data_IF_104541646353
#
_entry.id   IF_104541646353
#
_cell.length_a   1.000
_cell.length_b   1.000
_cell.length_c   1.000
_cell.angle_alpha   90.00
_cell.angle_beta   90.00
_cell.angle_gamma   90.00
#
_symmetry.space_group_name_H-M   'P 1'
#
loop_
_entity.id
_entity.type
_entity.pdbx_description
1 polymer ?
#
# COMPACT_ATOMS: atom_id res chain seq x y z
N UNK A 1 -13.93 -12.59 0.46
CA UNK A 1 -13.09 -11.39 0.20
C UNK A 1 -12.46 -9.98 1.05
N UNK A 2 -11.22 -9.84 1.45
CA UNK A 2 -10.90 -8.97 2.54
C UNK A 2 -11.17 -7.69 1.87
N UNK A 3 -12.46 -6.42 2.40
CA UNK A 3 -12.21 -5.48 1.64
C UNK A 3 -11.32 -4.33 2.23
N UNK A 4 -10.92 -3.50 1.29
CA UNK A 4 -9.60 -2.69 1.33
C UNK A 4 -9.95 -1.79 1.79
N UNK A 5 -9.49 -0.81 2.16
CA UNK A 5 -9.46 0.87 2.47
C UNK A 5 -9.54 1.45 1.08
N UNK A 6 -10.87 2.11 1.21
CA UNK A 6 -11.00 3.40 -0.11
C UNK A 6 -10.16 4.37 -0.21
N UNK A 7 -10.06 5.57 -0.82
CA UNK A 7 -9.46 6.74 -1.16
C UNK A 7 -9.67 7.59 0.31
N UNK A 8 -11.17 7.60 0.39
CA UNK A 8 -11.65 8.12 1.21
C UNK A 8 -11.03 8.10 3.08
N UNK A 9 -11.46 6.66 3.28
CA UNK A 9 -10.72 5.91 4.35
C UNK A 9 -9.29 5.97 4.52
N UNK A 10 -8.20 6.31 3.65
CA UNK A 10 -6.66 6.59 3.74
C UNK A 10 -6.80 7.62 4.16
N UNK A 11 -7.42 9.26 3.22
CA UNK A 11 -7.58 10.28 3.68
C UNK A 11 -8.23 10.75 5.01
N UNK A 12 -9.27 9.71 5.53
CA UNK A 12 -9.70 9.89 7.09
C UNK A 12 -9.01 9.36 8.03
N UNK A 13 -8.03 8.61 7.85
CA UNK A 13 -6.63 8.06 8.75
C UNK A 13 -5.90 8.96 8.31
N UNK A 14 -4.93 9.67 7.73
CA UNK A 14 -4.13 10.90 7.41
C UNK A 14 -4.75 12.09 8.37
N UNK A 15 -5.79 12.06 8.00
CA UNK A 15 -6.87 13.93 8.90
C UNK A 15 -6.56 13.28 10.52
N UNK A 16 -6.63 11.90 10.79
CA UNK A 16 -6.89 11.43 12.31
C UNK A 16 -4.99 11.57 12.68
N UNK A 17 -4.43 11.77 12.40
CA UNK A 17 -2.66 11.73 12.56
C UNK A 17 -2.82 13.12 13.41
N UNK A 18 -2.53 13.24 14.97
CA UNK A 18 -2.44 14.35 15.26
C UNK A 18 -0.36 15.00 15.33
N UNK A 19 -0.52 15.95 14.57
CA UNK A 19 0.98 16.11 14.17
C UNK A 19 1.39 17.52 15.44
N UNK A 20 0.63 17.64 16.38
CA UNK A 20 1.14 18.57 17.41
C UNK A 20 2.44 17.57 18.13
N UNK A 21 2.53 16.65 17.70
CA UNK A 21 3.87 15.42 18.46
C UNK A 21 4.91 14.97 18.09
N UNK A 22 5.92 15.47 17.80
CA UNK A 22 7.09 14.92 17.60
C UNK A 22 6.96 13.22 16.67
N UNK A 23 5.90 12.45 17.82
CA UNK A 23 5.57 11.21 17.04
C UNK A 23 4.58 11.26 16.02
N UNK A 24 3.85 12.16 15.96
CA UNK A 24 2.67 12.75 14.88
C UNK A 24 3.27 12.58 14.09
N UNK A 25 4.09 14.03 13.74
CA UNK A 25 4.85 14.26 12.56
C UNK A 25 5.61 13.28 11.86
N UNK A 26 6.57 12.31 12.71
CA UNK A 26 6.99 11.32 12.15
C UNK A 26 6.09 10.40 11.57
N UNK A 27 5.17 9.93 12.00
CA UNK A 27 4.28 8.69 11.46
C UNK A 27 3.23 9.74 10.73
N UNK A 28 3.11 10.62 10.65
CA UNK A 28 2.77 11.24 8.97
C UNK A 28 3.29 10.59 8.12
N UNK A 29 4.47 11.45 7.84
CA UNK A 29 5.53 11.18 7.10
C UNK A 29 5.54 9.64 6.54
N UNK A 30 5.53 9.03 7.21
CA UNK A 30 5.70 7.33 7.74
C UNK A 30 4.30 6.52 6.77
N UNK A 31 3.30 7.31 7.18
CA UNK A 31 1.93 7.40 6.18
C UNK A 31 1.67 8.13 4.63
N UNK A 32 2.52 8.34 4.79
CA UNK A 32 2.42 9.25 3.47
C UNK A 32 3.41 8.56 2.19
N UNK A 33 4.59 7.90 2.83
CA UNK A 33 5.04 6.60 1.75
C UNK A 33 4.41 5.79 1.81
N UNK A 34 3.44 5.09 2.67
CA UNK A 34 2.53 4.38 2.77
C UNK A 34 1.74 4.16 1.69
N UNK A 35 0.70 5.50 1.76
CA UNK A 35 -0.17 5.75 1.07
C UNK A 35 -0.08 6.29 -0.18
N UNK A 36 1.12 6.65 -0.50
CA UNK A 36 1.43 7.15 -2.12
C UNK A 36 2.14 6.50 -2.84
N UNK A 37 2.89 5.84 -2.25
CA UNK A 37 3.82 4.51 -2.59
C UNK A 37 3.62 3.38 -3.01
N UNK A 38 3.33 2.74 -1.05
CA UNK A 38 3.09 1.55 -0.73
C UNK A 38 4.64 1.10 -0.56
N UNK A 39 5.37 1.83 -0.32
CA UNK A 39 6.66 0.95 -0.11
C UNK A 39 6.60 0.15 1.26
N UNK A 40 7.57 -0.62 1.37
CA UNK A 40 6.90 -1.57 2.41
C UNK A 40 7.87 -1.23 3.31
N UNK A 41 7.05 -1.83 5.05
CA UNK A 41 7.62 -1.16 6.14
C UNK A 41 8.77 -1.29 6.53
N UNK A 42 9.57 -2.71 6.10
CA UNK A 42 11.33 -2.85 5.76
C UNK A 42 12.14 -1.91 5.01
N UNK A 43 11.79 -1.40 4.09
CA UNK A 43 12.17 -0.40 3.05
C UNK A 43 11.71 0.88 3.87
N UNK A 44 10.69 1.35 4.52
CA UNK A 44 10.85 2.51 5.10
C UNK A 44 11.76 2.63 6.50
N UNK A 45 11.99 1.66 6.88
CA UNK A 45 12.96 1.32 7.99
C UNK A 45 14.34 1.60 7.66
N UNK A 46 14.78 0.98 6.62
CA UNK A 46 16.03 1.34 6.04
C UNK A 46 15.79 2.66 5.50
N UNK A 47 15.54 3.64 5.34
CA UNK A 47 15.40 4.92 4.75
C UNK A 47 16.81 5.43 5.09
N UNK A 48 17.67 6.09 4.57
CA UNK A 48 18.76 6.90 4.97
C UNK A 48 18.40 8.02 4.18
N UNK A 49 19.31 9.00 4.61
CA UNK A 49 19.10 10.70 4.11
C UNK A 49 19.96 10.95 2.65
N UNK A 50 20.66 9.64 2.17
CA UNK A 50 21.43 9.49 1.30
C UNK A 50 20.31 8.96 -0.39
N UNK A 51 19.26 8.25 0.50
CA UNK A 51 17.91 8.36 -0.55
C UNK A 51 16.79 9.01 -0.72
N UNK A 52 17.14 10.39 -0.31
CA UNK A 52 16.30 11.50 -0.54
C UNK A 52 16.84 12.67 -0.99
N UNK A 53 16.72 12.98 -2.28
CA UNK A 53 17.11 13.86 -3.33
C UNK A 53 16.08 15.46 -2.87
N UNK A 54 15.99 15.98 -2.25
CA UNK A 54 15.27 16.67 -2.30
C UNK A 54 15.45 18.56 -3.03
N UNK A 55 16.47 18.11 -3.82
CA UNK A 55 17.12 18.99 -4.93
C UNK A 55 15.88 18.56 -5.66
N UNK A 56 16.45 17.24 -6.83
CA UNK A 56 15.44 17.13 -7.92
C UNK A 56 14.36 15.94 -7.42
N UNK A 57 13.82 16.33 -6.46
CA UNK A 57 12.15 15.68 -6.50
C UNK A 57 12.64 14.53 -6.73
N UNK A 58 13.62 13.29 -6.21
CA UNK A 58 13.88 12.11 -6.07
C UNK A 58 13.85 11.33 -4.65
N UNK A 59 13.46 9.84 -4.50
CA UNK A 59 13.33 9.16 -3.85
C UNK A 59 14.13 8.11 -4.60
N UNK A 60 14.85 7.35 -3.65
CA UNK A 60 15.39 6.13 -4.22
C UNK A 60 16.09 5.11 -3.05
N UNK A 61 16.03 3.71 -3.97
CA UNK A 61 16.55 2.99 -2.79
C UNK A 61 16.65 1.55 -2.70
N UNK A 62 17.44 0.81 -2.33
CA UNK A 62 17.80 -1.03 -2.46
C UNK A 62 16.91 -1.72 -1.91
N UNK A 63 16.03 -2.15 -2.43
CA UNK A 63 14.29 -2.91 -2.12
C UNK A 63 15.22 -4.18 -1.26
N UNK A 64 15.04 -3.95 0.22
CA UNK A 64 15.69 -4.83 1.36
C UNK A 64 14.71 -6.43 0.34
N UNK A 65 13.74 -6.77 0.10
CA UNK A 65 13.28 -8.06 0.11
C UNK A 65 13.79 -8.59 -1.31
N UNK A 66 13.91 -7.76 -2.65
CA UNK A 66 14.62 -8.51 -3.74
C UNK A 66 15.89 -7.84 -4.69
N UNK A 67 16.07 -6.99 -3.56
CA UNK A 67 18.13 -6.17 -4.31
C UNK A 67 17.51 -5.26 -5.39
N UNK A 68 16.27 -5.27 -5.49
CA UNK A 68 16.19 -4.57 -6.82
C UNK A 68 16.21 -2.79 -6.67
N UNK A 69 17.20 -1.66 -7.35
CA UNK A 69 16.75 -0.29 -7.28
C UNK A 69 15.20 0.07 -7.18
N UNK A 70 14.67 0.61 -6.80
CA UNK A 70 13.62 1.36 -6.59
C UNK A 70 13.56 2.91 -6.48
N UNK A 71 12.93 3.68 -7.78
CA UNK A 71 13.28 5.23 -7.94
C UNK A 71 11.69 5.66 -7.87
N UNK A 72 11.09 6.52 -7.63
CA UNK A 72 10.38 7.34 -8.04
C UNK A 72 10.58 8.99 -7.85
N UNK A 73 9.69 9.45 -8.16
CA UNK A 73 9.55 10.98 -8.20
C UNK A 73 8.65 11.39 -6.86
N UNK A 74 9.48 12.14 -6.27
CA UNK A 74 9.35 12.51 -4.75
C UNK A 74 7.70 13.66 -4.74
N UNK A 75 6.79 13.37 -4.10
CA UNK A 75 5.31 14.17 -4.70
C UNK A 75 5.84 14.99 -2.93
N UNK A 76 5.04 16.48 -3.74
CA UNK A 76 5.64 17.52 -2.90
C UNK A 76 4.95 17.44 -1.32
N UNK A 77 3.60 16.33 -1.48
CA UNK A 77 3.09 16.37 -0.14
C UNK A 77 4.10 15.36 1.20
N UNK A 78 4.76 14.24 0.70
CA UNK A 78 5.62 13.73 0.78
C UNK A 78 6.81 14.66 1.24
N UNK A 79 7.93 14.93 -0.08
CA UNK A 79 8.60 16.35 0.58
C UNK A 79 8.42 16.65 1.40
N UNK A 80 7.32 17.35 1.54
CA UNK A 80 7.00 18.54 2.60
C UNK A 80 6.53 17.70 4.08
N UNK A 81 6.19 17.13 4.28
CA UNK A 81 5.60 16.15 5.85
C UNK A 81 7.16 15.29 6.09
N UNK A 82 8.32 15.10 4.72
CA UNK A 82 9.57 14.60 5.57
C UNK A 82 10.17 15.64 6.01
N UNK A 83 10.42 16.63 5.47
CA UNK A 83 11.08 17.87 5.46
C UNK A 83 10.85 18.38 7.30
N UNK A 84 9.18 18.71 6.90
CA UNK A 84 8.90 18.86 8.66
C UNK A 84 9.81 18.06 9.37
N UNK A 85 9.45 16.52 9.56
CA UNK A 85 9.75 15.28 10.70
C UNK A 85 11.47 15.81 10.68
N UNK A 86 11.84 15.68 9.39
CA UNK A 86 13.38 15.81 10.27
C UNK A 86 14.11 17.11 10.77
N UNK A 87 13.21 18.33 10.32
CA UNK A 87 13.62 20.12 10.66
C UNK A 87 13.00 20.01 12.18
N UNK A 88 11.70 19.45 12.33
CA UNK A 88 11.33 20.05 13.43
C UNK A 88 11.18 18.77 14.66
N UNK A 89 10.59 17.23 14.07
CA UNK A 89 10.43 16.53 15.05
C UNK A 89 11.80 15.28 15.47
N UNK A 90 12.60 14.99 14.62
CA UNK A 90 13.53 14.08 14.50
C UNK A 90 14.24 14.45 15.38
N UNK A 91 15.04 13.70 16.36
CA UNK A 91 16.05 13.70 17.10
C UNK A 91 17.22 14.07 16.66
N UNK A 92 18.14 14.75 17.27
CA UNK A 92 19.58 14.85 16.54
C UNK A 92 20.39 13.76 17.04
N UNK A 93 20.79 13.26 16.43
CA UNK A 93 21.72 11.76 16.72
C UNK A 93 23.27 12.33 15.90
N UNK A 94 24.49 12.14 16.20
CA UNK A 94 25.37 12.45 15.38
C UNK A 94 26.24 11.02 14.95
N UNK A 95 26.01 10.74 13.53
CA UNK A 95 26.71 9.71 12.79
C UNK A 95 25.19 8.67 12.79
N UNK A 96 24.21 9.10 12.76
CA UNK A 96 22.81 8.50 12.71
C UNK A 96 21.91 8.91 10.71
N UNK A 97 22.69 8.14 10.06
CA UNK A 97 21.95 8.30 8.67
C UNK A 97 20.66 7.94 8.30
N UNK A 98 20.19 7.44 9.36
CA UNK A 98 18.57 7.04 9.05
C UNK A 98 17.65 7.75 9.31
N UNK A 99 16.79 7.68 8.54
CA UNK A 99 15.66 8.75 8.61
C UNK A 99 14.67 9.08 9.71
N UNK A 100 14.45 7.65 9.81
CA UNK A 100 13.01 7.42 11.03
C UNK A 100 13.83 6.70 12.56
N UNK A 101 13.30 7.90 13.68
CA UNK A 101 14.00 7.65 14.64
C UNK A 101 12.81 7.24 16.02
N UNK A 102 13.30 6.43 16.81
CA UNK A 102 12.14 6.35 17.85
C UNK A 102 12.34 7.76 18.28
N UNK A 103 11.20 8.28 19.18
CA UNK A 103 10.98 9.58 19.81
C UNK A 103 11.47 9.44 21.39
N UNK A 104 12.04 8.42 21.61
CA UNK A 104 12.50 8.11 22.91
C UNK A 104 13.46 7.83 23.36
N UNK A 105 14.55 8.12 24.33
CA UNK A 105 15.33 7.91 24.33
C UNK A 105 15.62 6.18 24.73
N UNK A 106 16.86 5.40 24.46
CA UNK A 106 17.48 6.05 23.26
C UNK A 106 17.33 5.80 22.31
N UNK A 107 17.72 6.89 21.56
CA UNK A 107 17.10 6.96 20.14
C UNK A 107 17.42 6.43 19.45
N UNK A 108 16.64 4.98 18.55
CA UNK A 108 17.47 4.29 18.06
C UNK A 108 16.54 4.32 16.51
N UNK A 109 16.90 3.60 15.34
CA UNK A 109 16.53 3.68 13.80
C UNK A 109 15.13 2.87 14.65
N UNK A 110 13.86 3.35 13.39
CA UNK A 110 12.51 2.45 13.58
C UNK A 110 13.22 0.81 12.46
N UNK A 111 12.20 -0.22 13.33
CA UNK A 111 12.32 -0.95 12.76
C UNK A 111 11.17 -1.03 11.75
N UNK A 112 11.02 -2.17 11.20
CA UNK A 112 10.00 -2.98 10.46
C UNK A 112 8.79 -3.12 11.34
N UNK A 113 8.68 -3.39 12.55
CA UNK A 113 7.43 -4.06 13.49
C UNK A 113 7.14 -2.34 13.91
N UNK A 114 8.15 -1.75 14.66
CA UNK A 114 7.88 -0.54 15.20
C UNK A 114 7.00 0.43 14.05
N UNK A 115 7.23 0.62 12.93
CA UNK A 115 6.50 1.29 12.00
C UNK A 115 4.94 0.58 11.29
N UNK A 116 4.69 -0.81 11.90
CA UNK A 116 3.62 -2.00 12.02
C UNK A 116 2.80 -1.17 12.51
N UNK A 117 3.50 -1.19 14.00
CA UNK A 117 2.58 -0.92 15.40
C UNK A 117 2.09 0.28 15.23
N UNK A 118 2.80 1.78 14.76
CA UNK A 118 2.72 2.70 14.38
C UNK A 118 1.13 3.13 13.66
N UNK A 119 0.95 2.12 12.37
CA UNK A 119 0.57 2.09 11.74
C UNK A 119 -1.04 1.83 11.90
N UNK A 120 -0.61 0.78 12.86
CA UNK A 120 -2.10 -0.08 13.78
C UNK A 120 -2.52 0.97 14.75
N UNK A 121 -1.71 1.77 15.73
CA UNK A 121 -2.33 3.05 16.31
C UNK A 121 -2.77 3.87 15.49
N UNK A 122 -2.20 4.59 14.75
CA UNK A 122 -3.62 5.28 13.72
C UNK A 122 -4.49 5.22 13.01
N UNK A 123 -4.54 3.76 12.46
CA UNK A 123 -5.99 3.24 12.04
C UNK A 123 -6.72 2.95 13.45
N UNK A 124 -6.40 2.58 14.18
CA UNK A 124 -7.21 2.77 15.71
C UNK A 124 -7.86 3.80 16.07
N UNK A 125 -6.84 4.69 15.89
CA UNK A 125 -7.71 5.86 16.35
C UNK A 125 -8.76 7.10 15.40
N UNK A 126 -8.38 6.45 14.10
CA UNK A 126 -9.39 7.12 12.99
C UNK A 126 -10.80 6.09 13.25
N UNK A 127 -11.70 7.04 13.14
CA UNK A 127 -12.99 6.32 12.97
C UNK A 127 -13.46 5.82 11.82
N UNK A 128 -12.56 4.85 11.06
CA UNK A 128 -12.58 3.88 10.21
C UNK A 128 -13.10 2.52 10.60
N UNK A 129 -14.07 2.15 9.82
CA UNK A 129 -14.13 0.74 10.17
C UNK A 129 -13.80 -0.13 9.62
N UNK A 130 -12.69 -1.26 10.53
CA UNK A 130 -11.29 -1.90 9.95
C UNK A 130 -11.82 -3.10 10.38
N UNK A 131 -13.16 -3.11 10.54
CA UNK A 131 -13.76 -4.94 11.19
C UNK A 131 -13.22 -6.02 10.15
N UNK A 132 -13.72 -6.18 8.98
CA UNK A 132 -13.41 -6.63 8.12
C UNK A 132 -12.81 -6.55 6.80
N UNK A 133 -11.72 -5.72 7.08
CA UNK A 133 -10.67 -5.23 6.02
C UNK A 133 -9.31 -5.62 6.73
N UNK A 134 -8.20 -5.67 5.73
CA UNK A 134 -6.79 -5.94 6.45
C UNK A 134 -6.44 -4.74 7.44
N UNK A 135 -5.87 -4.66 7.94
CA UNK A 135 -4.98 -3.37 8.10
C UNK A 135 -3.68 -3.50 8.80
N UNK A 136 -3.02 -2.10 8.77
CA UNK A 136 -1.21 -2.37 8.87
C UNK A 136 -0.70 -2.19 7.32
N UNK A 137 0.55 -1.67 7.23
CA UNK A 137 1.59 -1.25 6.42
C UNK A 137 0.70 -1.96 4.78
N UNK A 138 0.61 -3.37 4.66
CA UNK A 138 0.29 -3.96 3.89
C UNK A 138 -0.85 -3.56 3.00
N UNK A 139 -1.78 -3.11 4.21
CA UNK A 139 -2.95 -2.75 3.53
C UNK A 139 -3.10 -1.87 2.72
N UNK A 140 -1.98 -0.50 2.81
CA UNK A 140 -1.95 0.97 1.90
C UNK A 140 -1.50 0.14 0.63
N UNK A 141 -0.49 -0.97 0.54
CA UNK A 141 0.00 -1.26 -0.77
C UNK A 141 -0.98 -2.06 -1.46
N UNK A 142 -1.49 -3.16 -0.94
CA UNK A 142 -2.55 -3.61 -1.61
C UNK A 142 -3.77 -2.87 -2.18
N UNK A 143 -4.26 -1.43 -1.58
CA UNK A 143 -5.09 -0.61 -1.59
C UNK A 143 -4.52 0.34 -3.22
N UNK A 144 -3.05 0.23 -3.09
CA UNK A 144 -2.74 1.46 -4.49
C UNK A 144 -2.61 0.52 -5.54
N UNK A 145 -2.43 -0.70 -5.38
CA UNK A 145 -2.26 -2.06 -6.43
C UNK A 145 -3.29 -2.11 -7.28
N UNK A 146 -4.83 -2.03 -5.94
CA UNK A 146 -6.03 -2.75 -6.70
C UNK A 146 -6.99 -1.16 -7.51
N UNK A 147 -6.08 0.04 -6.98
CA UNK A 147 -6.91 1.31 -7.57
C UNK A 147 -6.36 1.35 -9.05
N UNK A 148 -5.18 1.14 -8.74
CA UNK A 148 -4.22 1.00 -10.07
C UNK A 148 -4.47 -0.16 -11.10
N UNK A 149 -5.03 -0.80 -10.91
CA UNK A 149 -5.72 -2.14 -11.76
C UNK A 149 -7.18 -1.52 -11.58
N UNK A 150 -7.75 -1.36 -10.74
CA UNK A 150 -9.16 -0.53 -11.54
C UNK A 150 -8.96 0.77 -12.12
N UNK A 151 -7.93 1.20 -12.05
CA UNK A 151 -8.00 2.82 -13.34
C UNK A 151 -7.47 1.74 -14.82
N UNK A 152 -7.56 0.62 -14.61
CA UNK A 152 -6.84 -0.20 -15.95
C UNK A 152 -5.27 0.26 -16.34
N UNK A 153 -4.19 1.08 -15.58
CA UNK A 153 -3.29 0.60 -15.40
C UNK A 153 -2.42 0.12 -15.85
N UNK A 154 -1.42 -0.39 -17.14
CA UNK A 154 -0.99 -1.49 -17.03
C UNK A 154 -0.15 -2.23 -15.82
N UNK A 155 -0.25 -3.70 -16.14
CA UNK A 155 0.28 -4.64 -15.52
C UNK A 155 1.70 -4.30 -15.01
N UNK A 156 2.68 -3.68 -16.18
CA UNK A 156 4.13 -3.97 -15.78
C UNK A 156 4.18 -2.33 -15.00
N UNK A 157 3.92 -0.91 -15.00
CA UNK A 157 3.31 0.03 -14.28
C UNK A 157 3.64 -0.65 -12.76
N UNK A 158 2.39 -0.95 -12.76
CA UNK A 158 1.79 -1.30 -11.42
C UNK A 158 3.58 -2.12 -10.70
N UNK A 159 3.91 -3.29 -11.41
CA UNK A 159 5.09 -3.77 -10.82
C UNK A 159 6.06 -3.02 -10.46
N UNK A 160 6.22 -2.05 -11.63
CA UNK A 160 7.40 -1.25 -11.69
C UNK A 160 7.17 -0.20 -10.58
N UNK A 161 6.08 0.19 -10.46
CA UNK A 161 5.56 1.36 -9.22
C UNK A 161 5.46 0.64 -7.52
N UNK A 162 5.32 -0.62 -7.54
CA UNK A 162 5.68 -1.67 -6.94
C UNK A 162 6.94 -2.27 -6.23
N UNK A 163 7.72 -1.65 -7.14
CA UNK A 163 8.75 -2.93 -7.12
C UNK A 163 8.72 -4.15 -6.83
N UNK A 164 7.74 -4.68 -7.53
CA UNK A 164 7.66 -6.27 -7.76
C UNK A 164 8.72 -7.33 -8.97
N UNK A 165 9.28 -8.02 -8.30
CA UNK A 165 10.42 -8.59 -9.05
C UNK A 165 9.93 -9.66 -10.37
N UNK A 166 8.29 -10.04 -10.11
CA UNK A 166 7.78 -11.20 -10.57
C UNK A 166 6.64 -11.02 -10.98
N UNK A 167 6.41 -11.18 -12.33
CA UNK A 167 5.04 -11.16 -13.00
C UNK A 167 4.13 -11.77 -12.23
N UNK A 168 4.04 -12.98 -11.25
CA UNK A 168 3.32 -13.42 -10.25
C UNK A 168 2.43 -12.74 -9.38
N UNK A 169 3.67 -11.88 -8.84
CA UNK A 169 3.01 -10.87 -7.31
C UNK A 169 1.55 -10.31 -7.88
N UNK A 170 1.78 -10.16 -9.37
CA UNK A 170 0.35 -8.86 -9.89
C UNK A 170 -0.80 -10.17 -9.86
N UNK A 171 -0.77 -11.66 -9.97
CA UNK A 171 -1.89 -12.39 -10.16
C UNK A 171 -2.94 -12.19 -9.01
N UNK A 172 -2.42 -11.82 -7.91
CA UNK A 172 -2.64 -11.82 -6.36
C UNK A 172 -3.55 -10.34 -6.38
N UNK A 173 -3.80 -9.33 -7.39
CA UNK A 173 -4.42 -8.10 -7.62
C UNK A 173 -5.75 -8.27 -9.08
N UNK A 174 -4.89 -8.82 -10.24
CA UNK A 174 -5.81 -9.28 -10.92
C UNK A 174 -6.94 -10.23 -10.70
N UNK A 175 -6.79 -11.05 -9.58
CA UNK A 175 -7.80 -12.04 -9.27
C UNK A 175 -9.33 -11.35 -8.47
N UNK A 176 -8.82 -10.11 -8.55
CA UNK A 176 -10.31 -8.78 -8.10
C UNK A 176 -11.02 -8.17 -8.71
N UNK A 177 -10.60 -8.19 -10.15
CA UNK A 177 -11.11 -7.67 -11.26
C UNK A 177 -11.89 -8.68 -11.97
N UNK A 178 -13.17 -9.05 -11.17
CA UNK A 178 -13.95 -10.12 -11.27
C UNK A 178 -15.21 -9.48 -12.46
N UNK A 179 -15.17 -8.26 -12.04
CA UNK A 179 -16.65 -7.37 -12.76
C UNK A 179 -15.63 -7.26 -14.59
N UNK A 180 -14.59 -6.53 -14.65
CA UNK A 180 -14.27 -6.38 -16.17
C UNK A 180 -14.00 -7.97 -16.47
N UNK A 181 -13.51 -8.88 -15.70
CA UNK A 181 -12.95 -10.56 -16.25
C UNK A 181 -14.66 -10.69 -16.54
N UNK A 182 -16.08 -10.44 -16.04
CA UNK A 182 -17.42 -11.03 -16.74
C UNK A 182 -17.30 -10.17 -18.25
N UNK A 183 -17.06 -8.89 -18.24
CA UNK A 183 -17.06 -8.65 -19.54
C UNK A 183 -16.35 -8.77 -20.74
N UNK A 184 -15.58 -10.26 -20.39
CA UNK A 184 -15.02 -10.67 -21.62
C UNK A 184 -14.95 -12.44 -21.51
N UNK A 185 -16.24 -12.63 -21.38
CA UNK A 185 -16.74 -13.86 -21.61
C UNK A 185 -16.24 -14.16 -23.07
N UNK A 186 -15.42 -15.08 -22.97
CA UNK A 186 -15.65 -16.20 -24.75
C UNK A 186 -17.11 -16.57 -24.68
N UNK A 187 -17.75 -16.78 -25.80
CA UNK A 187 -18.79 -17.05 -26.33
C UNK A 187 -18.89 -18.65 -25.83
N UNK A 188 -19.45 -19.04 -24.70
CA UNK A 188 -19.44 -20.14 -24.00
C UNK A 188 -20.32 -20.86 -25.71
N UNK A 189 -19.56 -21.84 -25.95
CA UNK A 189 -20.50 -23.13 -26.99
C UNK A 189 -21.52 -23.69 -26.39
N UNK A 190 -22.95 -23.51 -27.02
CA UNK A 190 -23.75 -23.54 -26.45
C UNK A 190 -23.41 -25.71 -26.05
N UNK A 191 -24.11 -26.17 -25.12
CA UNK A 191 -23.94 -27.29 -24.80
C UNK A 191 -24.70 -28.66 -25.78
N UNK A 192 -23.80 -29.36 -25.96
CA UNK A 192 -24.31 -30.28 -26.84
C UNK A 192 -24.44 -31.70 -26.26
N UNK A 193 -25.20 -33.04 -26.71
CA UNK A 193 -24.77 -33.93 -26.03
C UNK A 193 -25.82 -34.29 -24.99
N UNK A 194 -24.60 -34.97 -23.99
CA UNK A 194 -25.48 -35.35 -22.91
C UNK A 194 -25.47 -34.05 -21.51
N UNK A 195 -25.36 -33.11 -21.77
CA UNK A 195 -24.90 -31.85 -20.91
C UNK A 195 -26.37 -30.70 -21.42
N UNK A 196 -26.39 -31.03 -23.09
CA UNK A 196 -27.45 -30.61 -23.55
C UNK A 196 -28.75 -30.98 -22.41
N UNK A 197 -28.89 -32.65 -22.29
CA UNK A 197 -30.16 -32.84 -21.76
C UNK A 197 -30.14 -32.81 -20.57
N UNK A 198 -29.01 -32.80 -19.92
CA UNK A 198 -29.11 -32.34 -18.33
C UNK A 198 -29.21 -30.88 -17.96
N UNK A 199 -29.39 -29.94 -19.25
CA UNK A 199 -29.78 -29.06 -18.53
C UNK A 199 -31.44 -28.33 -19.04
N UNK A 200 -32.17 -29.42 -19.49
CA UNK A 200 -33.40 -29.27 -19.89
C UNK A 200 -34.01 -30.02 -18.67
N UNK A 201 -33.12 -30.56 -18.15
CA UNK A 201 -34.15 -31.63 -17.05
C UNK A 201 -34.16 -30.82 -15.77
N UNK A 202 -33.40 -28.97 -15.79
CA UNK A 202 -33.68 -28.11 -14.63
C UNK A 202 -34.66 -27.43 -14.51
N UNK A 203 -34.78 -27.02 -16.15
CA UNK A 203 -36.15 -26.39 -16.23
C UNK A 203 -37.83 -26.94 -15.88
N UNK A 204 -37.88 -28.31 -16.26
CA UNK A 204 -39.17 -28.81 -15.81
C UNK A 204 -39.26 -29.54 -14.33
N UNK A 205 -37.96 -29.14 -13.30
CA UNK A 205 -38.46 -29.51 -11.84
C UNK A 205 -38.85 -28.47 -11.28
N UNK A 206 -38.93 -27.17 -11.78
CA UNK A 206 -40.21 -25.98 -11.12
C UNK A 206 -41.37 -26.05 -10.90
N UNK A 207 -42.11 -27.16 -11.42
CA UNK A 207 -43.32 -26.97 -11.64
C UNK A 207 -43.99 -28.38 -10.96
N UNK A 208 -43.95 -28.58 -9.37
CA UNK A 208 -44.58 -29.21 -8.55
C UNK A 208 -44.80 -28.95 -7.61
#
# INVERSE_FOLDING_TARGET
VYKRQTQEEVAAIEDSVDCTTAAGVRNYAILLLLSRYGIRSRDIAALSFENLDFENDRIHFIQQKTGDLWEMELFPEVKAALQDYILTARPKIQNCQNVFLTTMIPYKPLDSYAINTAVGIMVAKSDVNIAEKRHGSRAFRSSIASNMVNDKVSTEVVRKVLGHGTKHAIRHYARMDIENMRLCPLPTPKPSGIFSEMLSWKEDDHLV
#
